data_IF_196843445531
#
_entry.id   IF_196843445531
#
_cell.length_a   1.000
_cell.length_b   1.000
_cell.length_c   1.000
_cell.angle_alpha   90.00
_cell.angle_beta   90.00
_cell.angle_gamma   90.00
#
_symmetry.space_group_name_H-M   'P 1'
#
loop_
_entity.id
_entity.type
_entity.pdbx_description
1 polymer ?
#
# COMPACT_ATOMS: atom_id res chain seq x y z
N UNK A 1 -7.85 -39.63 -15.17
CA UNK A 1 -7.13 -37.99 -14.25
C UNK A 1 -6.93 -37.37 -15.78
N UNK A 2 -7.58 -36.28 -16.10
CA UNK A 2 -7.43 -34.99 -16.42
C UNK A 2 -5.97 -34.36 -16.45
N UNK A 3 -5.38 -34.30 -17.18
CA UNK A 3 -3.92 -33.35 -17.10
C UNK A 3 -4.32 -32.14 -16.54
N UNK A 4 -3.76 -31.52 -15.33
CA UNK A 4 -4.12 -29.84 -15.21
C UNK A 4 -3.76 -28.83 -17.10
N UNK A 5 -4.75 -28.39 -17.17
CA UNK A 5 -4.27 -27.81 -18.32
C UNK A 5 -3.12 -26.24 -17.77
N UNK A 6 -2.56 -26.22 -18.75
CA UNK A 6 -1.34 -25.20 -18.96
C UNK A 6 -1.80 -24.09 -18.29
N UNK A 7 -2.51 -23.03 -18.45
CA UNK A 7 -3.05 -21.93 -17.84
C UNK A 7 -3.75 -22.31 -16.44
N UNK A 8 -4.23 -23.88 -15.97
CA UNK A 8 -3.96 -23.72 -14.16
C UNK A 8 -2.95 -23.45 -13.71
N UNK A 9 -1.66 -24.26 -14.17
CA UNK A 9 -0.35 -24.32 -13.64
C UNK A 9 -0.06 -23.18 -13.48
N UNK A 10 0.18 -21.92 -14.61
CA UNK A 10 0.55 -20.64 -14.30
C UNK A 10 -0.29 -19.82 -13.76
N UNK A 11 -1.45 -19.51 -13.21
CA UNK A 11 -2.44 -19.23 -12.15
C UNK A 11 -2.43 -19.35 -10.66
N UNK A 12 -1.76 -20.94 -10.94
CA UNK A 12 -0.94 -21.50 -9.23
C UNK A 12 0.18 -21.08 -9.15
N UNK A 13 1.23 -20.80 -10.04
CA UNK A 13 2.09 -20.11 -9.81
C UNK A 13 2.25 -18.58 -9.76
N UNK A 14 1.78 -17.91 -10.40
CA UNK A 14 1.21 -16.58 -9.92
C UNK A 14 0.12 -16.43 -8.37
N UNK A 15 -0.12 -17.43 -7.91
CA UNK A 15 -1.24 -17.54 -6.94
C UNK A 15 0.01 -17.71 -5.50
N UNK A 16 1.24 -18.46 -5.67
CA UNK A 16 2.03 -18.66 -5.08
C UNK A 16 2.86 -17.28 -5.23
N UNK A 17 3.15 -16.45 -6.11
CA UNK A 17 3.91 -15.37 -6.03
C UNK A 17 3.14 -14.34 -5.42
N UNK A 18 1.86 -14.20 -5.40
CA UNK A 18 1.50 -13.82 -4.76
C UNK A 18 1.51 -13.61 -2.94
N UNK A 19 1.73 -14.85 -2.97
CA UNK A 19 1.14 -14.76 -1.09
C UNK A 19 2.84 -14.90 -0.58
N UNK A 20 3.99 -14.75 -1.39
CA UNK A 20 5.53 -14.55 -1.11
C UNK A 20 5.63 -13.29 -1.26
N UNK A 21 5.22 -12.42 -2.27
CA UNK A 21 5.26 -10.53 -2.18
C UNK A 21 4.19 -9.96 -1.07
N UNK A 22 3.10 -10.86 -0.43
CA UNK A 22 2.35 -10.04 0.63
C UNK A 22 3.33 -9.88 1.71
N UNK A 23 3.78 -11.61 1.74
CA UNK A 23 4.54 -11.64 3.12
C UNK A 23 5.99 -10.49 2.93
N UNK A 24 6.66 -10.47 1.66
CA UNK A 24 7.52 -9.52 2.01
C UNK A 24 7.29 -8.15 1.96
N UNK A 25 6.27 -7.56 1.46
CA UNK A 25 5.43 -6.29 1.42
C UNK A 25 5.21 -6.07 3.31
N UNK A 26 4.59 -7.26 4.03
CA UNK A 26 4.42 -7.15 5.32
C UNK A 26 5.65 -6.52 6.00
N UNK A 27 6.67 -7.34 5.55
CA UNK A 27 8.06 -7.39 6.15
C UNK A 27 9.00 -6.07 5.91
N UNK A 28 8.40 -5.48 5.17
CA UNK A 28 9.30 -4.32 4.56
C UNK A 28 8.24 -2.84 5.35
N UNK A 29 6.91 -3.21 5.36
CA UNK A 29 6.48 -2.49 6.22
C UNK A 29 6.70 -2.39 7.64
N UNK A 30 6.79 -3.29 8.21
CA UNK A 30 7.16 -3.31 9.56
C UNK A 30 8.50 -3.23 10.19
N UNK A 31 9.27 -3.37 8.81
CA UNK A 31 10.93 -2.41 8.94
C UNK A 31 10.91 -1.27 8.76
N UNK A 32 9.99 -0.83 7.94
CA UNK A 32 9.78 0.49 7.26
C UNK A 32 9.70 1.36 8.96
N UNK A 33 8.41 1.13 9.48
CA UNK A 33 7.79 1.48 10.27
C UNK A 33 8.84 1.61 11.58
N UNK A 34 9.65 0.58 12.05
CA UNK A 34 10.70 0.32 12.64
C UNK A 34 11.58 1.37 12.41
N UNK A 35 12.32 1.47 11.65
CA UNK A 35 13.17 2.40 10.78
C UNK A 35 12.48 4.30 11.65
N UNK A 36 11.32 3.99 10.68
CA UNK A 36 10.39 5.58 11.20
C UNK A 36 10.47 5.59 12.65
N UNK A 37 10.11 4.71 13.60
CA UNK A 37 10.37 4.94 15.00
C UNK A 37 11.94 5.42 15.76
N UNK A 38 12.40 5.10 15.02
CA UNK A 38 13.94 5.43 15.47
C UNK A 38 14.31 6.95 14.89
N UNK A 39 14.28 7.26 13.92
CA UNK A 39 13.68 8.61 12.90
C UNK A 39 13.33 9.59 14.12
N UNK A 40 12.40 8.94 14.16
CA UNK A 40 11.13 10.02 14.88
C UNK A 40 11.62 10.51 16.54
N UNK A 41 12.72 9.16 16.69
CA UNK A 41 13.63 9.63 18.32
C UNK A 41 14.56 10.83 17.81
N UNK A 42 15.16 10.42 17.05
CA UNK A 42 16.56 11.09 16.63
C UNK A 42 15.89 12.70 16.36
N UNK A 43 14.81 13.05 15.46
CA UNK A 43 14.11 13.88 15.12
C UNK A 43 13.48 14.63 16.58
N UNK A 44 13.59 14.04 17.54
CA UNK A 44 12.82 14.32 18.64
C UNK A 44 14.06 15.24 19.37
N UNK A 45 15.07 14.59 19.28
CA UNK A 45 16.30 14.68 20.17
C UNK A 45 16.78 15.85 19.81
N UNK A 46 16.92 16.10 18.40
CA UNK A 46 17.44 17.43 18.10
C UNK A 46 16.69 18.53 18.11
N UNK A 47 15.65 18.45 17.93
CA UNK A 47 14.90 19.88 18.40
C UNK A 47 14.51 20.16 19.79
N UNK A 48 14.97 19.32 20.79
CA UNK A 48 14.94 19.78 22.28
C UNK A 48 13.37 18.78 22.26
N UNK A 49 12.48 18.53 21.75
CA UNK A 49 11.58 18.00 22.26
C UNK A 49 11.68 16.54 23.57
N UNK A 50 11.86 17.16 24.65
CA UNK A 50 12.83 15.91 25.41
C UNK A 50 11.32 15.34 26.55
N UNK A 51 10.09 16.13 26.64
CA UNK A 51 9.56 16.01 27.71
C UNK A 51 7.62 15.55 27.47
N UNK A 52 6.96 16.85 26.75
CA UNK A 52 5.29 16.23 26.37
C UNK A 52 5.90 16.83 24.96
N UNK A 53 4.65 16.36 23.98
CA UNK A 53 4.04 16.34 22.63
C UNK A 53 5.25 16.02 21.72
N UNK A 54 6.17 14.91 21.84
CA UNK A 54 7.32 15.01 20.64
C UNK A 54 6.55 14.39 19.53
N UNK A 55 6.97 14.57 18.17
CA UNK A 55 6.56 13.52 16.84
C UNK A 55 6.37 12.07 16.97
N UNK A 56 7.70 11.52 18.03
CA UNK A 56 7.24 10.25 18.10
C UNK A 56 6.09 9.80 18.70
N UNK A 57 5.75 10.98 19.99
CA UNK A 57 4.44 10.45 20.58
C UNK A 57 3.11 10.58 19.85
N UNK A 58 3.44 11.87 19.21
CA UNK A 58 1.87 11.81 18.41
C UNK A 58 1.81 11.38 17.13
N UNK A 59 2.92 10.48 16.37
CA UNK A 59 2.24 9.69 15.49
C UNK A 59 2.52 8.16 16.09
N UNK A 60 1.77 7.93 17.53
CA UNK A 60 2.45 6.27 18.01
C UNK A 60 1.52 5.71 17.93
N UNK A 61 -0.11 6.11 17.92
CA UNK A 61 -1.29 5.42 17.66
C UNK A 61 -0.92 4.66 16.32
N UNK A 62 -0.67 5.90 15.08
CA UNK A 62 -0.80 5.90 13.86
C UNK A 62 0.46 4.53 13.28
N UNK A 63 1.66 4.81 14.30
CA UNK A 63 2.51 4.08 13.60
C UNK A 63 1.79 2.53 13.84
N UNK A 64 0.87 2.51 15.01
CA UNK A 64 0.77 1.33 15.78
C UNK A 64 -0.44 0.61 14.68
N UNK A 65 -1.43 1.31 14.38
CA UNK A 65 -2.36 0.85 13.41
C UNK A 65 -1.82 0.24 12.08
N UNK A 66 -1.16 0.84 11.31
CA UNK A 66 -0.39 0.61 10.09
C UNK A 66 0.41 -0.73 10.26
N UNK A 67 1.12 -0.70 11.23
CA UNK A 67 1.97 -2.21 11.93
C UNK A 67 0.75 -3.56 11.39
N UNK A 68 -0.33 -3.03 12.48
CA UNK A 68 -1.17 -4.35 12.78
C UNK A 68 -2.01 -4.56 11.82
N UNK A 69 -2.34 -3.38 10.86
CA UNK A 69 -2.88 -3.45 9.62
C UNK A 69 -1.99 -4.28 8.45
N UNK A 70 -1.03 -3.91 8.35
CA UNK A 70 0.41 -4.29 7.92
C UNK A 70 0.49 -6.26 7.95
N UNK A 71 0.59 -6.38 9.21
CA UNK A 71 0.05 -7.65 9.54
C UNK A 71 -0.65 -8.88 9.06
N UNK A 72 -1.74 -8.55 8.84
CA UNK A 72 -3.01 -8.70 7.83
C UNK A 72 -2.61 -9.27 6.67
N UNK A 73 -1.66 -8.74 6.10
CA UNK A 73 -1.34 -8.87 4.75
C UNK A 73 -0.22 -10.72 4.90
N UNK A 74 0.34 -10.65 5.90
CA UNK A 74 1.21 -11.87 6.28
C UNK A 74 0.00 -12.82 6.18
N UNK A 75 -1.21 -12.31 6.90
CA UNK A 75 -1.96 -13.87 7.54
C UNK A 75 -2.85 -13.96 6.41
N UNK A 76 -3.51 -13.57 5.26
CA UNK A 76 -3.92 -13.35 4.00
C UNK A 76 -2.60 -14.40 2.84
N UNK A 77 -1.47 -14.48 2.85
CA UNK A 77 -0.48 -14.90 2.63
C UNK A 77 -0.45 -16.36 3.15
N UNK A 78 -0.44 -16.90 4.09
CA UNK A 78 -0.96 -17.84 4.73
C UNK A 78 -1.74 -18.69 4.34
N UNK A 79 -3.20 -17.64 4.71
CA UNK A 79 -4.39 -18.49 3.61
C UNK A 79 -4.49 -18.77 2.48
N UNK A 80 -3.55 -18.19 1.76
CA UNK A 80 -3.01 -18.09 0.30
C UNK A 80 -2.37 -19.60 0.38
N UNK A 81 -1.26 -19.88 1.05
CA UNK A 81 -0.94 -20.71 0.86
C UNK A 81 -1.48 -22.38 1.27
N UNK A 82 -2.40 -22.38 2.34
CA UNK A 82 -3.28 -23.26 2.57
C UNK A 82 -4.13 -23.68 1.36
N UNK A 83 -4.78 -22.95 0.65
CA UNK A 83 -5.83 -23.13 0.03
C UNK A 83 -5.86 -24.36 -1.06
N UNK A 84 -4.56 -24.22 -1.67
CA UNK A 84 -3.75 -25.00 -2.44
C UNK A 84 -4.32 -25.05 -3.83
N UNK A 85 -5.62 -24.29 -3.82
CA UNK A 85 -6.30 -23.82 -5.14
C UNK A 85 -6.16 -21.99 -5.51
N UNK A 86 -5.86 -21.72 -6.41
CA UNK A 86 -6.34 -20.47 -6.87
C UNK A 86 -7.55 -19.73 -6.45
N UNK A 87 -8.08 -18.78 -5.42
CA UNK A 87 -9.29 -18.48 -5.17
C UNK A 87 -9.77 -17.08 -5.37
N UNK A 88 -10.64 -16.46 -6.19
CA UNK A 88 -11.07 -15.33 -6.47
C UNK A 88 -11.09 -14.01 -4.99
N UNK A 89 -11.49 -15.24 -3.82
CA UNK A 89 -11.48 -14.23 -2.37
C UNK A 89 -10.79 -14.27 -1.93
N UNK A 90 -9.62 -14.88 -2.03
CA UNK A 90 -8.47 -14.56 -1.41
C UNK A 90 -7.71 -13.73 -2.22
N UNK A 91 -7.64 -13.42 -3.45
CA UNK A 91 -7.43 -12.28 -4.04
C UNK A 91 -7.80 -10.98 -3.58
N UNK A 92 -9.00 -10.96 -4.01
CA UNK A 92 -10.03 -9.78 -2.92
C UNK A 92 -9.74 -9.21 -1.90
N UNK A 93 -9.46 -10.43 -1.08
CA UNK A 93 -9.19 -10.16 0.48
C UNK A 93 -7.50 -9.68 0.10
N UNK A 94 -6.55 -10.09 -0.52
CA UNK A 94 -5.19 -9.22 -0.76
C UNK A 94 -5.04 -8.16 -1.23
N UNK A 95 -6.17 -7.34 -1.86
CA UNK A 95 -6.70 -6.37 -2.66
C UNK A 95 -7.02 -4.98 -1.50
N UNK A 96 -7.71 -5.64 -0.57
CA UNK A 96 -8.39 -4.93 0.26
C UNK A 96 -7.67 -4.59 1.29
N UNK A 97 -6.65 -5.89 2.22
CA UNK A 97 -5.55 -5.33 2.85
C UNK A 97 -4.50 -4.57 2.51
N UNK A 98 -3.77 -5.09 1.06
CA UNK A 98 -3.37 -3.74 0.80
C UNK A 98 -3.79 -2.08 0.22
N UNK A 99 -5.06 -2.08 0.17
CA UNK A 99 -5.53 -1.18 0.22
C UNK A 99 -5.40 -0.16 1.20
N UNK A 100 -6.26 -1.14 2.48
CA UNK A 100 -6.70 -0.78 4.22
C UNK A 100 -4.70 -0.46 4.45
N UNK A 101 -3.69 -0.78 4.43
CA UNK A 101 -2.27 -0.60 4.55
C UNK A 101 -1.86 0.66 4.06
N UNK A 102 -2.04 0.84 2.71
CA UNK A 102 -1.74 2.29 1.80
C UNK A 102 -2.36 3.61 2.51
N UNK A 103 -3.76 3.14 2.93
CA UNK A 103 -4.96 4.55 3.91
C UNK A 103 -3.78 4.77 4.82
N UNK A 104 -3.90 3.28 5.77
CA UNK A 104 -3.15 3.70 7.36
C UNK A 104 -1.60 4.41 7.14
N UNK A 105 -0.63 4.14 5.54
CA UNK A 105 0.72 4.98 5.98
C UNK A 105 0.29 6.38 5.25
N UNK A 106 -0.82 6.89 4.23
CA UNK A 106 -1.25 8.05 3.84
C UNK A 106 -1.83 8.58 5.05
N UNK A 107 -2.38 8.51 5.86
CA UNK A 107 -2.49 8.93 7.64
C UNK A 107 -1.81 9.24 8.37
N UNK A 108 -0.51 8.34 8.60
CA UNK A 108 1.01 8.60 8.75
C UNK A 108 0.92 9.76 8.04
N UNK A 109 1.09 10.15 6.91
CA UNK A 109 1.96 11.52 6.41
C UNK A 109 0.50 12.50 6.69
N UNK A 110 -0.12 12.23 6.64
CA UNK A 110 -1.40 13.61 7.20
C UNK A 110 -1.36 13.79 8.54
N UNK A 111 -1.17 12.65 9.25
CA UNK A 111 -0.74 13.28 11.29
C UNK A 111 0.43 13.61 11.40
N UNK A 112 1.59 13.66 10.15
CA UNK A 112 2.70 13.83 10.59
C UNK A 112 2.67 16.24 10.06
N UNK A 113 2.33 15.76 8.82
CA UNK A 113 1.77 17.41 8.76
C UNK A 113 0.62 18.10 9.33
N UNK A 114 -0.07 17.16 9.99
CA UNK A 114 -0.67 18.00 11.59
C UNK A 114 0.06 18.41 12.55
N UNK A 115 1.28 17.64 12.71
CA UNK A 115 1.91 17.72 13.97
C UNK A 115 3.22 19.08 13.74
N UNK A 116 3.65 19.49 12.21
CA UNK A 116 4.07 20.26 11.54
C UNK A 116 3.52 21.76 11.26
N UNK A 117 2.27 21.55 11.42
CA UNK A 117 1.05 22.85 11.23
C UNK A 117 1.39 23.33 12.81
N UNK A 118 0.56 22.32 13.66
CA UNK A 118 0.54 22.88 15.24
C UNK A 118 2.05 23.00 15.52
N UNK A 119 3.22 22.89 15.34
CA UNK A 119 4.42 23.13 15.89
C UNK A 119 4.87 24.66 15.41
N UNK A 120 4.32 25.38 13.96
CA UNK A 120 4.77 26.08 13.61
C UNK A 120 5.94 25.96 11.90
N UNK A 121 5.84 24.51 12.08
CA UNK A 121 7.00 23.94 11.19
C UNK A 121 6.19 23.95 9.57
N UNK A 122 4.59 24.87 9.78
CA UNK A 122 3.38 24.17 8.86
C UNK A 122 4.25 24.61 7.34
N UNK A 123 4.27 24.12 6.07
CA UNK A 123 5.13 23.99 5.13
C UNK A 123 3.61 24.56 4.25
N UNK A 124 4.14 25.43 3.39
CA UNK A 124 3.47 25.93 2.17
C UNK A 124 2.46 27.98 2.88
N UNK A 125 1.73 28.02 2.01
CA UNK A 125 1.15 28.60 1.90
C UNK A 125 0.39 29.44 3.44
N UNK A 126 -0.05 27.94 4.14
CA UNK A 126 -0.97 28.62 6.13
C UNK A 126 0.89 29.10 6.69
N UNK A 127 1.88 28.37 6.23
CA UNK A 127 3.19 28.59 7.53
C UNK A 127 3.16 29.76 6.70
N UNK A 128 3.33 30.96 5.51
CA UNK A 128 3.81 32.10 4.78
C UNK A 128 2.63 33.14 5.63
N UNK A 129 1.22 32.69 5.97
CA UNK A 129 0.31 33.49 5.84
C UNK A 129 0.74 33.37 7.54
N UNK A 130 0.65 32.51 8.52
CA UNK A 130 0.84 32.61 9.55
C UNK A 130 2.81 33.41 10.27
N UNK A 131 3.43 33.25 9.52
CA UNK A 131 4.54 34.08 9.67
C UNK A 131 4.72 35.56 9.04
N UNK A 132 3.55 35.90 8.66
CA UNK A 132 3.63 37.74 8.03
C UNK A 132 2.21 38.22 9.23
N UNK A 133 1.06 36.95 9.95
CA UNK A 133 0.39 38.07 10.88
C UNK A 133 0.81 38.12 12.18
N UNK A 134 1.77 37.08 12.58
CA UNK A 134 2.72 37.26 13.88
C UNK A 134 3.54 38.30 13.84
N UNK A 135 4.28 38.86 13.05
CA UNK A 135 4.84 40.17 12.52
C UNK A 135 4.94 41.24 12.78
N UNK A 136 3.97 41.63 13.67
CA UNK A 136 3.26 43.16 14.45
C UNK A 136 3.85 43.39 15.74
N UNK A 137 4.92 43.13 16.45
CA UNK A 137 5.99 44.08 17.38
C UNK A 137 7.09 44.69 16.56
N UNK A 138 7.27 45.94 16.87
CA UNK A 138 8.84 46.45 16.78
C UNK A 138 9.58 46.58 17.71
N UNK A 139 10.35 46.10 17.25
CA UNK A 139 11.53 47.34 17.21
C UNK A 139 13.19 46.87 17.16
N UNK A 140 14.15 47.88 16.88
CA UNK A 140 15.67 47.63 17.27
C UNK A 140 16.54 46.67 15.92
N UNK A 141 16.27 47.14 14.70
CA UNK A 141 18.12 47.78 14.61
C UNK A 141 19.03 47.10 15.19
N UNK A 142 19.53 45.63 14.14
CA UNK A 142 20.92 45.16 13.80
C UNK A 142 20.59 43.32 13.65
N UNK A 143 20.01 42.88 12.30
CA UNK A 143 20.82 41.68 12.10
C UNK A 143 20.72 42.09 10.61
N UNK A 144 22.12 41.64 10.21
CA UNK A 144 22.19 41.42 8.80
C UNK A 144 21.69 40.25 7.93
N UNK A 145 20.99 40.94 6.89
CA UNK A 145 20.41 40.17 5.94
C UNK A 145 21.74 38.87 5.25
N UNK A 146 20.86 37.25 6.29
CA UNK A 146 21.26 36.25 5.58
C UNK A 146 20.60 35.56 5.25
N UNK A 147 20.10 35.74 3.88
CA UNK A 147 18.98 34.44 3.44
C UNK A 147 19.94 33.35 3.06
N UNK A 148 20.38 32.11 3.87
CA UNK A 148 20.67 31.10 3.46
C UNK A 148 20.03 30.34 3.15
N UNK A 149 19.14 30.00 2.07
CA UNK A 149 19.09 29.21 1.06
C UNK A 149 20.12 28.29 0.61
N UNK A 150 20.43 27.59 1.90
CA UNK A 150 20.98 25.98 1.63
C UNK A 150 20.94 24.95 1.33
N UNK A 151 20.50 24.27 -0.46
CA UNK A 151 20.83 23.05 -0.71
C UNK A 151 21.71 22.13 -0.02
N UNK A 152 22.04 21.48 1.33
CA UNK A 152 23.07 20.72 1.58
C UNK A 152 22.40 19.35 1.21
N UNK A 153 22.37 18.50 0.02
CA UNK A 153 23.38 17.08 0.03
C UNK A 153 24.28 17.16 0.81
N UNK A 154 24.55 15.82 1.81
CA UNK A 154 25.46 14.81 2.13
C UNK A 154 25.42 14.08 3.67
N UNK A 155 24.59 13.36 3.48
CA UNK A 155 24.73 12.25 4.88
C UNK A 155 23.11 11.62 5.05
N UNK A 156 23.84 10.34 4.03
CA UNK A 156 22.86 9.12 4.03
C UNK A 156 21.08 9.09 4.88
N UNK A 157 20.87 9.93 5.43
CA UNK A 157 19.00 10.48 5.26
C UNK A 157 19.28 12.54 6.22
N UNK A 158 19.30 12.87 4.88
CA UNK A 158 19.27 14.53 5.24
C UNK A 158 18.32 14.80 6.22
N UNK A 159 19.17 15.75 7.17
CA UNK A 159 17.67 16.32 8.29
C UNK A 159 16.47 16.76 7.75
N UNK A 160 15.70 16.16 7.73
CA UNK A 160 14.38 16.54 7.17
C UNK A 160 14.29 17.59 8.11
N UNK A 161 13.93 18.80 7.92
CA UNK A 161 13.45 20.11 8.98
C UNK A 161 11.93 19.73 9.58
N UNK A 162 11.14 18.91 8.52
CA UNK A 162 9.58 18.71 9.04
C UNK A 162 9.37 17.16 9.23
N UNK A 163 8.64 17.18 10.18
CA UNK A 163 8.11 15.63 10.11
C UNK A 163 7.27 15.05 8.73
N UNK A 164 7.06 15.76 8.39
CA UNK A 164 5.64 15.38 6.94
C UNK A 164 7.25 14.87 6.19
N UNK A 165 8.01 15.47 5.97
CA UNK A 165 9.41 14.82 4.61
C UNK A 165 10.08 13.71 5.52
N UNK A 166 9.96 13.52 6.81
CA UNK A 166 10.93 12.74 7.55
C UNK A 166 9.90 11.36 7.40
N UNK A 167 8.81 11.32 7.54
CA UNK A 167 7.87 10.61 7.40
C UNK A 167 7.72 9.61 5.83
N UNK A 168 7.70 11.14 4.83
CA UNK A 168 7.72 10.57 3.20
C UNK A 168 8.48 9.88 2.53
N UNK A 169 9.93 10.51 3.25
CA UNK A 169 11.48 10.01 2.58
C UNK A 169 11.22 8.48 3.51
N UNK A 170 11.63 8.09 4.66
CA UNK A 170 11.49 6.90 5.45
C UNK A 170 10.64 6.06 4.56
N UNK A 171 9.30 6.32 4.25
CA UNK A 171 8.21 5.21 3.39
C UNK A 171 8.74 5.14 1.99
N UNK A 172 9.20 6.40 1.50
CA UNK A 172 9.60 6.23 -0.28
C UNK A 172 10.90 5.57 0.09
N UNK A 173 11.64 5.38 0.94
CA UNK A 173 12.80 4.13 0.74
C UNK A 173 12.86 2.72 1.51
N UNK A 174 12.04 2.26 2.37
CA UNK A 174 11.92 1.16 2.97
C UNK A 174 10.65 0.73 2.50
N UNK A 175 9.46 0.54 1.60
CA UNK A 175 8.47 0.22 1.21
C UNK A 175 7.96 0.71 0.00
N UNK A 176 8.17 -0.52 -0.71
CA UNK A 176 7.27 -0.39 -1.92
C UNK A 176 6.27 -1.41 -2.42
N UNK A 177 4.58 -0.62 -2.19
CA UNK A 177 3.23 -1.45 -2.47
C UNK A 177 3.44 -1.70 -4.08
N UNK A 178 4.27 -0.93 -5.07
CA UNK A 178 3.67 -1.22 -5.88
C UNK A 178 3.87 -2.84 -6.76
N UNK A 179 5.02 -4.00 -6.19
CA UNK A 179 4.86 -4.78 -6.48
C UNK A 179 3.96 -5.60 -6.80
N UNK A 180 3.20 -5.46 -5.20
CA UNK A 180 2.01 -5.88 -4.70
C UNK A 180 1.09 -5.67 -5.40
N UNK A 181 0.68 -4.20 -5.84
CA UNK A 181 -0.26 -3.82 -6.88
C UNK A 181 -0.04 -4.96 -7.95
N UNK A 182 0.96 -4.90 -8.52
CA UNK A 182 1.25 -5.44 -10.11
C UNK A 182 1.11 -7.25 -9.73
N UNK A 183 1.60 -7.87 -8.63
CA UNK A 183 1.22 -9.10 -8.79
C UNK A 183 -0.68 -9.33 -8.53
N UNK A 184 -1.01 -8.29 -7.59
CA UNK A 184 -2.64 -8.82 -7.51
C UNK A 184 -3.04 -8.81 -8.61
N UNK A 185 -2.95 -7.67 -9.63
CA UNK A 185 -3.43 -7.70 -10.80
C UNK A 185 -3.04 -8.72 -11.68
N UNK A 186 -1.67 -9.03 -11.56
CA UNK A 186 -1.56 -10.26 -12.82
C UNK A 186 -2.40 -11.53 -12.10
N UNK A 187 -2.29 -11.69 -10.75
CA UNK A 187 -3.22 -13.12 -10.41
C UNK A 187 -5.10 -13.09 -10.63
N UNK A 188 -5.40 -11.84 -10.55
CA UNK A 188 -6.43 -11.61 -10.93
C UNK A 188 -6.93 -11.54 -12.14
N UNK A 189 -6.10 -11.45 -13.23
CA UNK A 189 -5.85 -11.52 -14.71
C UNK A 189 -5.45 -13.21 -15.09
N UNK A 190 -4.77 -13.39 -14.46
CA UNK A 190 -5.13 -14.91 -14.42
C UNK A 190 -5.94 -15.95 -14.42
N UNK A 191 -7.05 -15.70 -13.49
CA UNK A 191 -8.26 -16.21 -13.24
C UNK A 191 -9.60 -15.62 -13.71
N UNK A 192 -9.34 -14.70 -14.92
CA UNK A 192 -10.38 -14.31 -15.90
C UNK A 192 -10.45 -14.95 -16.86
N UNK A 193 -11.62 -15.69 -17.11
CA UNK A 193 -11.55 -16.69 -18.28
C UNK A 193 -11.61 -15.69 -19.31
N UNK A 194 -10.91 -16.17 -20.37
CA UNK A 194 -10.89 -15.67 -21.73
C UNK A 194 -11.70 -15.19 -22.28
N UNK A 195 -12.34 -14.04 -23.45
CA UNK A 195 -13.32 -13.96 -23.96
C UNK A 195 -13.80 -15.30 -25.33
N UNK A 196 -12.64 -15.70 -25.31
CA UNK A 196 -12.56 -16.97 -26.86
C UNK A 196 -12.96 -18.54 -25.90
N UNK A 197 -12.71 -18.25 -24.54
CA UNK A 197 -13.07 -19.25 -23.81
C UNK A 197 -14.58 -19.33 -23.28
N UNK A 198 -14.84 -18.42 -22.88
CA UNK A 198 -16.34 -18.04 -22.68
C UNK A 198 -16.95 -18.31 -24.35
N UNK A 199 -16.59 -18.04 -24.78
CA UNK A 199 -17.01 -18.24 -26.39
C UNK A 199 -17.22 -19.96 -26.72
N UNK A 200 -16.24 -20.44 -26.58
CA UNK A 200 -16.08 -21.77 -26.81
C UNK A 200 -17.27 -22.77 -25.77
N UNK A 201 -16.97 -22.45 -24.61
CA UNK A 201 -18.35 -22.70 -23.71
C UNK A 201 -19.26 -22.39 -23.79
N UNK A 202 -19.66 -21.44 -24.48
CA UNK A 202 -21.27 -20.83 -24.79
C UNK A 202 -21.77 -21.74 -26.22
N UNK A 203 -20.28 -21.98 -27.08
CA UNK A 203 -20.39 -22.91 -28.32
C UNK A 203 -20.76 -24.08 -27.89
N UNK A 204 -19.84 -24.80 -26.89
CA UNK A 204 -20.11 -26.47 -26.19
C UNK A 204 -22.01 -26.50 -25.87
N UNK A 205 -22.31 -25.87 -25.11
CA UNK A 205 -23.54 -25.72 -24.45
C UNK A 205 -24.34 -25.61 -25.50
N UNK A 206 -24.59 -24.86 -26.71
CA UNK A 206 -25.24 -24.58 -27.89
C UNK A 206 -25.39 -26.34 -28.63
N UNK A 207 -23.83 -26.54 -28.74
CA UNK A 207 -23.35 -28.22 -29.80
C UNK A 207 -24.32 -29.11 -29.08
N UNK A 208 -24.56 -29.08 -27.49
CA UNK A 208 -25.00 -30.19 -26.67
C UNK A 208 -26.76 -30.28 -27.00
N UNK A 209 -27.39 -28.72 -27.03
CA UNK A 209 -28.92 -28.72 -27.35
C UNK A 209 -29.22 -29.19 -29.27
N UNK A 210 -28.16 -29.30 -29.92
CA UNK A 210 -28.62 -29.66 -31.26
C UNK A 210 -28.13 -31.17 -31.63
N UNK A 211 -27.37 -32.11 -30.89
CA UNK A 211 -27.07 -33.39 -30.61
C UNK A 211 -28.14 -34.64 -30.17
N UNK A 212 -29.04 -33.81 -29.95
CA UNK A 212 -29.89 -34.46 -29.06
C UNK A 212 -31.13 -35.47 -30.22
N UNK A 213 -30.18 -36.40 -30.42
CA UNK A 213 -31.48 -38.03 -30.81
C UNK A 213 -32.33 -38.15 -31.96
N UNK A 214 -31.51 -38.18 -32.97
CA UNK A 214 -32.49 -38.47 -34.49
C UNK A 214 -33.26 -40.06 -34.33
N UNK A 215 -33.60 -40.16 -33.55
CA UNK A 215 -34.31 -41.86 -33.30
C UNK A 215 -35.62 -41.82 -32.65
N UNK A 216 -36.54 -41.89 -33.31
CA UNK A 216 -38.15 -41.95 -33.30
C UNK A 216 -38.80 -41.44 -34.80
N UNK A 217 -38.21 -42.86 -35.63
CA UNK A 217 -39.49 -42.78 -36.93
C UNK A 217 -40.41 -43.81 -36.80
N UNK A 218 -41.70 -42.99 -36.80
CA UNK A 218 -42.86 -44.11 -38.02
C UNK A 218 -43.31 -45.21 -37.22
N UNK A 219 -44.46 -44.82 -36.26
CA UNK A 219 -45.29 -45.92 -37.02
C UNK A 219 -47.03 -45.00 -36.93
N UNK A 220 -47.77 -44.79 -38.04
CA UNK A 220 -48.52 -45.74 -39.01
C UNK A 220 -49.95 -45.95 -37.94
N UNK A 221 -50.90 -44.87 -38.66
CA UNK A 221 -52.26 -45.10 -39.15
C UNK A 221 -53.13 -45.50 -38.51
N UNK A 222 -54.30 -45.48 -38.23
CA UNK A 222 -55.93 -46.04 -38.35
C UNK A 222 -56.30 -46.68 -37.37
#
# INVERSE_FOLDING_TARGET
MGKPDNRSIAAEKEFASLAQVLVESANDAAHCLKVLKKNLTEYDSRHGNRFRGTAKSYLRSDIRNAKDVSAELQHVAHKINKSHKCSKKEIASARKHMNATSNALDILKTTARNYDEKHGHATGVKGAIKNAVDGSHDNDINARADYHGDHHHGGILGSSDTVEELVKTTLRNNLNLSVLIYQINTAEKAMSPSIVEKAKEAMHGVKEKLTGDPTRRHSITS
#
